data_IF_969080231496
#
_entry.id   IF_969080231496
#
_cell.length_a   1.000
_cell.length_b   1.000
_cell.length_c   1.000
_cell.angle_alpha   90.00
_cell.angle_beta   90.00
_cell.angle_gamma   90.00
#
_symmetry.space_group_name_H-M   'P 1'
#
loop_
_entity.id
_entity.type
_entity.pdbx_description
1 polymer ?
#
# COMPACT_ATOMS: atom_id res chain seq x y z
N UNK A 1 9.64 -15.70 4.39
CA UNK A 1 8.22 -15.77 5.19
C UNK A 1 6.87 -14.72 4.31
N UNK A 2 5.70 -15.65 3.77
CA UNK A 2 5.04 -14.47 3.62
C UNK A 2 4.46 -13.40 4.71
N UNK A 3 4.07 -12.37 4.29
CA UNK A 3 3.67 -11.18 5.88
C UNK A 3 2.04 -11.46 6.30
N UNK A 4 1.88 -13.16 6.43
CA UNK A 4 1.01 -13.34 6.60
C UNK A 4 0.90 -14.00 7.85
N UNK A 5 2.04 -13.78 8.65
CA UNK A 5 2.46 -14.49 9.97
C UNK A 5 2.15 -13.18 11.25
N UNK A 6 1.86 -12.18 11.13
CA UNK A 6 1.26 -11.24 11.93
C UNK A 6 -0.51 -10.84 12.33
N UNK A 7 -1.18 -11.33 13.38
CA UNK A 7 -2.76 -10.90 13.37
C UNK A 7 -2.82 -9.41 12.56
N UNK A 8 -4.01 -9.43 12.09
CA UNK A 8 -4.42 -7.93 12.01
C UNK A 8 -4.36 -6.65 13.40
N UNK A 9 -4.27 -7.08 14.14
CA UNK A 9 -4.38 -6.44 15.51
C UNK A 9 -3.16 -5.57 15.58
N UNK A 10 -2.11 -6.23 14.99
CA UNK A 10 -0.48 -6.20 15.50
C UNK A 10 0.04 -5.40 14.41
N UNK A 11 -0.97 -4.83 13.60
CA UNK A 11 -0.89 -3.89 12.11
C UNK A 11 -1.32 -2.59 12.15
N UNK A 12 -1.12 -1.46 13.22
CA UNK A 12 -2.03 -0.50 13.28
C UNK A 12 -1.38 -0.08 12.13
N UNK A 13 -0.25 0.09 11.35
CA UNK A 13 0.21 0.85 9.98
C UNK A 13 -0.20 0.65 8.51
N UNK A 14 -0.78 -0.91 8.89
CA UNK A 14 -1.72 -1.26 7.60
C UNK A 14 -3.20 -0.84 7.67
N UNK A 15 -3.56 -0.11 9.02
CA UNK A 15 -4.80 0.03 9.47
C UNK A 15 -5.39 0.48 8.91
N UNK A 16 -4.49 2.20 9.02
CA UNK A 16 -4.55 3.44 9.05
C UNK A 16 -4.50 3.69 7.61
N UNK A 17 -4.00 2.71 7.02
CA UNK A 17 -3.20 2.79 5.29
C UNK A 17 -4.85 2.15 4.74
N UNK A 18 -5.54 1.22 5.03
CA UNK A 18 -6.62 0.87 4.58
C UNK A 18 -7.84 1.50 4.79
N UNK A 19 -7.83 2.43 5.91
CA UNK A 19 -8.97 3.10 6.72
C UNK A 19 -8.54 4.22 5.57
N UNK A 20 -7.84 4.83 4.87
CA UNK A 20 -7.56 5.87 4.37
C UNK A 20 -8.08 5.85 2.98
N UNK A 21 -7.54 4.48 2.35
CA UNK A 21 -8.34 4.07 1.11
C UNK A 21 -9.74 3.91 0.81
N UNK A 22 -10.02 3.52 1.94
CA UNK A 22 -11.77 3.36 2.54
C UNK A 22 -12.34 4.35 2.32
N UNK A 23 -11.52 5.72 3.00
CA UNK A 23 -12.09 6.86 3.04
C UNK A 23 -11.82 7.53 1.51
N UNK A 24 -11.24 7.14 0.89
CA UNK A 24 -10.96 8.09 -0.53
C UNK A 24 -12.47 7.73 -1.55
N UNK A 25 -12.21 5.67 -1.27
CA UNK A 25 -13.44 5.53 -1.82
C UNK A 25 -14.93 5.72 -1.18
N UNK A 26 -15.32 6.17 -0.14
CA UNK A 26 -16.74 6.85 0.72
C UNK A 26 -16.37 8.05 -0.08
N UNK A 27 -15.41 9.27 -0.57
CA UNK A 27 -15.47 10.19 -1.47
C UNK A 27 -15.82 10.16 -2.86
N UNK A 28 -15.32 9.22 -3.59
CA UNK A 28 -15.46 9.09 -4.67
C UNK A 28 -17.21 8.37 -5.11
N UNK A 29 -17.54 7.84 -4.02
CA UNK A 29 -18.43 6.89 -4.45
C UNK A 29 -20.21 8.25 -4.79
N UNK A 30 -20.76 8.95 -4.41
CA UNK A 30 -21.71 9.74 -4.78
C UNK A 30 -20.91 10.54 -6.25
N UNK A 31 -20.25 10.51 -7.11
CA UNK A 31 -19.97 10.54 -8.15
C UNK A 31 -19.76 9.97 -8.76
N UNK A 32 -19.31 8.39 -8.79
CA UNK A 32 -18.89 7.12 -9.40
C UNK A 32 -19.85 6.35 -9.05
N UNK A 33 -20.55 5.86 -8.20
CA UNK A 33 -22.05 5.07 -8.26
C UNK A 33 -20.86 4.13 -7.50
N UNK A 34 -19.82 3.62 -6.88
CA UNK A 34 -19.21 3.15 -6.45
C UNK A 34 -19.48 1.66 -5.81
N UNK A 35 -20.94 1.50 -5.75
CA UNK A 35 -22.04 0.31 -5.11
C UNK A 35 -22.29 -0.36 -6.26
N UNK A 36 -22.02 0.24 -7.27
CA UNK A 36 -22.17 -0.77 -8.59
C UNK A 36 -20.99 -1.37 -9.15
N UNK A 37 -19.60 -1.34 -8.48
CA UNK A 37 -18.68 -1.57 -8.82
C UNK A 37 -18.43 -3.09 -8.74
N UNK A 38 -17.80 -3.88 -9.72
CA UNK A 38 -16.63 -5.08 -9.52
C UNK A 38 -15.82 -4.57 -8.16
N UNK A 39 -15.99 -5.01 -7.25
CA UNK A 39 -14.55 -5.30 -6.42
C UNK A 39 -13.66 -6.42 -6.43
N UNK A 40 -12.48 -6.33 -7.31
CA UNK A 40 -11.36 -7.34 -7.04
C UNK A 40 -9.95 -7.72 -6.19
N UNK A 41 -9.58 -8.79 -5.06
CA UNK A 41 -8.60 -8.41 -4.74
C UNK A 41 -8.35 -9.36 -3.94
N UNK A 42 -6.94 -9.52 -3.18
CA UNK A 42 -6.93 -10.37 -1.66
C UNK A 42 -7.03 -9.99 -0.48
N UNK A 43 -7.75 -11.27 -0.06
CA UNK A 43 -8.82 -11.10 1.14
C UNK A 43 -8.25 -11.37 2.78
N UNK A 44 -7.25 -12.35 2.32
CA UNK A 44 -6.46 -12.71 3.45
C UNK A 44 -7.51 -13.90 4.41
N UNK A 45 -7.14 -14.73 5.04
CA UNK A 45 -8.22 -15.74 5.43
C UNK A 45 -9.54 -15.36 6.16
N UNK A 46 -9.45 -14.36 6.70
CA UNK A 46 -10.95 -13.29 7.03
C UNK A 46 -11.56 -12.21 6.35
N UNK A 47 -11.17 -12.41 5.00
CA UNK A 47 -11.88 -11.27 4.07
C UNK A 47 -12.22 -10.07 4.63
N UNK A 48 -11.39 -9.35 5.48
CA UNK A 48 -11.45 -7.84 6.31
C UNK A 48 -12.18 -6.80 5.31
N UNK A 49 -10.77 -6.89 4.40
CA UNK A 49 -11.66 -5.62 3.38
C UNK A 49 -12.81 -5.82 2.98
N UNK A 50 -13.06 -7.15 2.23
CA UNK A 50 -14.33 -7.27 2.00
C UNK A 50 -15.38 -7.08 2.66
N UNK A 51 -14.81 -7.01 3.98
CA UNK A 51 -16.28 -7.27 4.99
C UNK A 51 -16.66 -5.42 5.32
N UNK A 52 -15.74 -4.61 5.10
CA UNK A 52 -15.26 -3.01 5.02
C UNK A 52 -16.04 -2.84 4.01
N UNK A 53 -15.36 -3.26 2.78
CA UNK A 53 -16.24 -2.87 1.34
C UNK A 53 -17.90 -2.93 1.10
N UNK A 54 -17.72 -3.83 1.50
CA UNK A 54 -19.24 -4.24 2.10
C UNK A 54 -20.19 -3.09 2.60
N UNK A 55 -19.97 -3.34 3.61
CA UNK A 55 -20.45 -2.68 4.85
C UNK A 55 -20.10 -1.09 4.43
N UNK A 56 -19.07 -0.28 4.54
CA UNK A 56 -19.40 1.20 3.96
C UNK A 56 -19.75 1.91 2.69
N UNK A 57 -18.92 1.06 1.42
CA UNK A 57 -19.63 1.28 0.11
C UNK A 57 -20.65 0.52 -0.32
N UNK A 58 -21.51 -0.84 0.21
CA UNK A 58 -22.33 -1.00 -0.12
C UNK A 58 -22.52 -1.97 -0.95
N UNK A 59 -21.29 -2.32 -1.65
CA UNK A 59 -20.98 -3.28 -3.34
C UNK A 59 -21.19 -4.65 -2.70
N UNK A 60 -21.85 -5.37 -3.73
CA UNK A 60 -22.72 -6.56 -3.31
C UNK A 60 -23.72 -6.96 -2.30
N UNK A 61 -24.41 -5.74 -1.83
CA UNK A 61 -25.58 -5.38 -0.86
C UNK A 61 -26.76 -5.89 -1.66
N UNK A 62 -27.78 -6.58 -1.13
CA UNK A 62 -29.42 -6.61 -1.52
C UNK A 62 -30.21 -5.79 -1.99
N UNK A 63 -30.96 -5.48 -3.20
CA UNK A 63 -31.92 -4.77 -3.60
C UNK A 63 -32.75 -5.93 -4.17
N UNK A 64 -33.78 -5.26 -3.39
CA UNK A 64 -34.81 -7.11 -3.40
C UNK A 64 -34.29 -8.39 -3.80
N UNK A 65 -34.15 -9.39 -4.84
CA UNK A 65 -33.99 -9.61 -5.09
C UNK A 65 -32.98 -9.89 -5.85
N UNK A 66 -32.37 -8.88 -6.13
CA UNK A 66 -30.72 -8.77 -7.02
C UNK A 66 -29.52 -8.20 -5.90
N UNK A 67 -28.76 -8.79 -6.32
CA UNK A 67 -27.22 -8.06 -5.72
C UNK A 67 -26.79 -6.89 -6.71
N UNK A 68 -26.58 -5.71 -6.44
CA UNK A 68 -25.70 -4.43 -6.62
C UNK A 68 -23.87 -4.96 -6.11
N UNK A 69 -23.43 -4.80 -7.52
CA UNK A 69 -22.13 -4.55 -7.72
C UNK A 69 -21.73 -6.41 -7.41
N UNK A 70 -20.27 -6.27 -7.78
CA UNK A 70 -19.48 -7.66 -7.56
C UNK A 70 -18.61 -7.67 -6.43
N UNK A 71 -18.27 -8.57 -5.54
CA UNK A 71 -17.17 -8.90 -4.88
C UNK A 71 -16.56 -9.97 -5.16
N UNK A 72 -15.39 -9.97 -5.27
CA UNK A 72 -14.10 -11.35 -5.78
C UNK A 72 -13.00 -11.29 -5.20
N UNK A 73 -13.35 -12.29 -4.22
CA UNK A 73 -11.57 -12.68 -3.00
C UNK A 73 -11.15 -13.80 -4.54
N UNK A 74 -9.86 -13.43 -4.76
CA UNK A 74 -8.84 -14.31 -5.65
C UNK A 74 -8.05 -15.01 -4.24
N UNK A 75 -7.60 -16.39 -4.51
CA UNK A 75 -6.39 -16.98 -3.80
C UNK A 75 -6.01 -18.06 -4.41
N UNK A 76 -4.77 -17.91 -4.17
CA UNK A 76 -3.80 -18.76 -4.95
C UNK A 76 -3.60 -20.07 -4.44
N UNK A 77 -3.57 -19.86 -3.01
CA UNK A 77 -3.31 -20.99 -1.80
C UNK A 77 -4.49 -21.89 -1.52
N UNK A 78 -4.70 -23.20 -1.61
CA UNK A 78 -5.65 -23.97 -1.38
C UNK A 78 -5.74 -23.83 -0.08
N UNK A 79 -5.13 -24.05 1.04
CA UNK A 79 -5.87 -24.05 2.29
C UNK A 79 -6.17 -22.55 2.82
N UNK A 80 -5.70 -21.62 2.15
CA UNK A 80 -6.25 -20.34 2.97
C UNK A 80 -6.91 -20.00 1.75
N UNK A 81 -7.86 -20.60 0.72
CA UNK A 81 -8.99 -20.38 0.11
C UNK A 81 -10.15 -21.46 0.77
N UNK A 82 -10.09 -21.94 1.19
CA UNK A 82 -10.82 -23.02 1.72
C UNK A 82 -11.14 -22.23 3.47
N UNK A 83 -10.11 -21.76 3.84
CA UNK A 83 -10.10 -20.87 5.24
C UNK A 83 -11.09 -19.21 4.39
N UNK A 84 -10.88 -18.64 3.83
CA UNK A 84 -11.74 -18.04 3.21
C UNK A 84 -13.40 -18.11 2.80
N UNK A 85 -13.48 -19.36 2.70
CA UNK A 85 -14.95 -19.95 2.29
C UNK A 85 -15.77 -20.17 3.46
N UNK A 86 -14.98 -20.71 4.20
CA UNK A 86 -15.12 -20.92 5.93
C UNK A 86 -15.87 -19.41 7.04
N UNK A 87 -14.75 -18.47 6.41
CA UNK A 87 -15.20 -17.33 7.52
C UNK A 87 -15.56 -16.31 6.59
N UNK A 88 -15.94 -16.55 5.21
CA UNK A 88 -16.89 -15.48 4.79
C UNK A 88 -18.10 -14.64 5.47
N UNK A 89 -17.53 -13.70 5.35
CA UNK A 89 -18.39 -12.59 6.24
C UNK A 89 -19.96 -11.90 5.48
N UNK A 90 -20.19 -11.98 4.11
CA UNK A 90 -21.19 -11.41 3.34
C UNK A 90 -21.39 -12.41 2.42
N UNK A 91 -22.16 -13.16 2.14
CA UNK A 91 -22.49 -14.37 0.94
C UNK A 91 -22.66 -14.02 -0.09
N UNK A 92 -22.37 -12.98 -0.75
CA UNK A 92 -22.03 -12.10 -1.42
C UNK A 92 -20.69 -11.92 -2.44
N UNK A 93 -19.75 -12.45 -1.43
CA UNK A 93 -18.05 -12.41 -1.79
C UNK A 93 -18.35 -14.02 -2.17
N UNK A 94 -17.71 -13.91 -3.43
CA UNK A 94 -17.49 -15.14 -4.47
C UNK A 94 -15.62 -15.14 -4.08
N UNK A 95 -15.42 -16.60 -3.70
CA UNK A 95 -13.95 -16.77 -3.38
C UNK A 95 -13.64 -17.58 -4.83
N UNK A 96 -12.77 -17.19 -5.08
CA UNK A 96 -11.82 -17.78 -6.61
C UNK A 96 -10.55 -18.33 -6.15
N UNK A 97 -10.41 -19.77 -6.28
CA UNK A 97 -8.89 -20.52 -6.24
C UNK A 97 -8.11 -20.35 -7.65
N UNK A 98 -7.33 -19.17 -7.88
CA UNK A 98 -6.59 -18.93 -9.07
C UNK A 98 -5.64 -18.07 -8.12
N UNK A 99 -4.46 -17.77 -9.39
CA UNK A 99 -3.70 -16.38 -9.40
C UNK A 99 -4.42 -15.28 -9.95
N UNK A 100 -4.26 -13.54 -9.25
CA UNK A 100 -4.53 -12.62 -9.45
C UNK A 100 -4.22 -12.69 -11.20
N UNK A 101 -3.49 -12.95 -11.96
CA UNK A 101 -2.95 -12.69 -13.01
C UNK A 101 -4.11 -13.36 -13.81
N UNK A 102 -4.39 -14.66 -13.89
CA UNK A 102 -5.20 -15.63 -14.61
C UNK A 102 -6.32 -14.98 -14.12
N UNK A 103 -6.99 -14.54 -13.12
CA UNK A 103 -8.19 -14.50 -12.86
C UNK A 103 -8.41 -13.19 -13.89
N UNK A 104 -7.49 -12.14 -13.83
CA UNK A 104 -7.50 -10.56 -15.02
C UNK A 104 -7.73 -10.85 -15.87
N UNK A 105 -6.77 -12.19 -16.26
CA UNK A 105 -6.50 -12.68 -18.04
C UNK A 105 -7.88 -13.10 -18.58
N UNK A 106 -8.69 -13.92 -17.69
CA UNK A 106 -9.93 -14.70 -18.09
C UNK A 106 -11.16 -13.38 -17.73
N UNK A 107 -10.99 -12.22 -17.31
CA UNK A 107 -12.17 -11.33 -17.00
C UNK A 107 -12.59 -10.21 -17.49
N UNK A 108 -13.13 -10.44 -18.14
CA UNK A 108 -13.78 -9.09 -19.17
C UNK A 108 -14.13 -8.10 -18.21
N UNK A 109 -13.66 -7.07 -18.18
CA UNK A 109 -14.91 -5.77 -17.42
C UNK A 109 -15.49 -5.16 -18.37
N UNK A 110 -16.77 -4.95 -18.20
CA UNK A 110 -17.07 -4.58 -19.07
C UNK A 110 -18.12 -3.25 -18.21
N UNK A 111 -18.07 -2.96 -17.51
CA UNK A 111 -18.26 -2.03 -16.39
C UNK A 111 -16.94 -1.59 -14.76
N UNK A 112 -17.07 -0.04 -14.92
CA UNK A 112 -15.53 -0.02 -13.88
C UNK A 112 -15.72 -0.86 -12.90
N UNK A 113 -14.01 -0.72 -12.61
CA UNK A 113 -13.78 -1.96 -11.50
C UNK A 113 -12.87 -1.13 -10.27
N UNK A 114 -13.23 -1.82 -9.40
CA UNK A 114 -11.95 -1.72 -8.09
C UNK A 114 -11.33 -2.74 -8.03
N UNK A 115 -9.98 -2.40 -8.54
CA UNK A 115 -8.52 -3.89 -8.06
C UNK A 115 -7.93 -3.35 -7.40
N UNK A 116 -7.64 -4.22 -6.20
CA UNK A 116 -6.57 -4.22 -5.33
C UNK A 116 -5.60 -5.29 -5.60
N UNK A 117 -4.10 -4.82 -5.90
CA UNK A 117 -3.40 -5.66 -6.01
C UNK A 117 -1.98 -5.79 -4.68
N UNK A 118 -2.84 -6.82 -3.71
CA UNK A 118 -2.12 -6.66 -2.36
C UNK A 118 -1.13 -7.80 -2.83
N UNK A 119 0.56 -7.03 -3.55
CA UNK A 119 1.18 -7.82 -2.96
C UNK A 119 2.43 -8.30 -1.98
N UNK A 120 2.14 -8.96 -1.67
CA UNK A 120 3.11 -8.73 -0.06
C UNK A 120 5.08 -9.23 -0.33
N UNK A 121 4.73 -10.33 -1.13
CA UNK A 121 6.02 -11.12 -2.01
C UNK A 121 7.04 -10.48 -2.36
N UNK A 122 8.40 -9.88 -2.17
CA UNK A 122 9.72 -9.23 -2.12
C UNK A 122 9.89 -9.75 -3.82
N UNK A 123 9.84 -10.60 -3.85
CA UNK A 123 10.03 -11.25 -5.47
C UNK A 123 9.18 -10.96 -6.68
N UNK A 124 9.55 -11.06 -7.90
CA UNK A 124 8.94 -10.54 -8.92
C UNK A 124 8.46 -8.96 -8.81
N UNK A 125 8.87 -8.02 -8.28
CA UNK A 125 8.57 -6.60 -8.11
C UNK A 125 8.57 -6.15 -9.46
N UNK A 126 9.68 -6.70 -10.60
CA UNK A 126 9.44 -5.97 -12.07
C UNK A 126 7.93 -6.58 -12.95
N UNK A 127 7.78 -7.67 -12.51
CA UNK A 127 6.58 -8.22 -13.00
C UNK A 127 5.17 -7.51 -12.32
N UNK A 128 5.32 -7.39 -10.65
CA UNK A 128 3.95 -6.92 -10.56
C UNK A 128 3.80 -5.34 -10.59
N UNK A 129 5.24 -4.44 -10.71
CA UNK A 129 4.62 -3.50 -11.49
C UNK A 129 4.59 -3.01 -12.79
N UNK A 130 4.71 -3.97 -13.99
CA UNK A 130 4.36 -4.12 -15.57
C UNK A 130 2.92 -4.42 -15.25
N UNK A 131 2.22 -5.63 -14.41
CA UNK A 131 1.08 -6.29 -14.44
C UNK A 131 -0.13 -4.95 -13.70
N UNK A 132 1.01 -4.30 -13.06
CA UNK A 132 -0.15 -3.30 -12.72
C UNK A 132 -0.40 -2.07 -13.32
N UNK A 133 0.84 -1.61 -14.12
CA UNK A 133 0.75 -0.68 -15.37
C UNK A 133 -0.23 -0.99 -16.41
N UNK A 134 0.02 -2.34 -17.12
CA UNK A 134 -0.37 -2.82 -18.13
C UNK A 134 -2.07 -2.69 -17.82
N UNK A 135 -2.49 -3.55 -16.52
CA UNK A 135 -4.38 -3.09 -16.19
C UNK A 135 -4.89 -1.65 -16.08
N UNK A 136 -3.77 -0.87 -15.92
CA UNK A 136 -4.46 1.01 -16.15
C UNK A 136 -4.47 1.01 -17.71
N UNK A 137 -4.51 0.40 -18.89
CA UNK A 137 -4.34 0.13 -20.10
C UNK A 137 -5.54 -0.42 -20.21
N UNK A 138 -6.12 -1.17 -19.55
CA UNK A 138 -7.16 -2.31 -20.09
C UNK A 138 -8.66 -2.44 -19.71
N UNK A 139 -8.69 -1.39 -18.27
CA UNK A 139 -9.38 -0.86 -17.39
C UNK A 139 -10.58 0.07 -18.08
N UNK A 140 -11.62 -0.32 -17.82
CA UNK A 140 -12.70 0.96 -18.32
C UNK A 140 -12.41 2.27 -17.48
N UNK A 141 -12.64 2.92 -17.99
CA UNK A 141 -12.66 4.38 -17.33
C UNK A 141 -13.64 4.81 -16.26
N UNK A 142 -13.40 5.06 -15.41
CA UNK A 142 -13.51 4.84 -14.28
C UNK A 142 -13.36 4.34 -12.86
N UNK A 143 -12.66 3.09 -13.25
CA UNK A 143 -12.05 2.05 -12.18
C UNK A 143 -10.92 2.71 -11.96
N UNK A 144 -10.50 1.98 -10.50
CA UNK A 144 -9.66 2.78 -9.59
C UNK A 144 -8.61 1.31 -9.43
N UNK A 145 -7.86 1.23 -9.53
CA UNK A 145 -6.66 0.65 -9.20
C UNK A 145 -5.87 0.86 -7.88
N UNK A 146 -5.70 -0.18 -7.18
CA UNK A 146 -4.59 0.09 -6.23
C UNK A 146 -3.53 -0.76 -5.84
N UNK A 147 -2.23 -1.04 -5.53
CA UNK A 147 -1.26 -1.75 -5.31
C UNK A 147 -0.73 -1.30 -3.90
N UNK A 148 -0.04 -2.59 -3.55
CA UNK A 148 0.53 -2.71 -2.47
C UNK A 148 1.99 -3.36 -2.94
N UNK A 149 2.96 -2.39 -2.62
CA UNK A 149 4.52 -3.59 -2.40
C UNK A 149 5.59 -3.50 -1.54
N UNK A 150 6.44 -4.43 -1.52
CA UNK A 150 7.11 -4.79 -0.99
C UNK A 150 8.32 -3.71 -0.89
N UNK A 151 8.35 -2.61 0.02
CA UNK A 151 9.36 -1.94 0.33
C UNK A 151 10.70 -2.03 1.17
N UNK A 152 10.85 -3.26 1.67
CA UNK A 152 12.04 -3.74 2.36
C UNK A 152 12.79 -3.36 1.70
N UNK A 153 14.55 -2.72 1.92
CA UNK A 153 15.63 -3.50 0.92
C UNK A 153 16.23 -4.10 1.47
N UNK A 154 16.04 -4.81 2.96
CA UNK A 154 16.54 -6.02 3.08
C UNK A 154 15.91 -7.48 2.48
N UNK A 155 15.22 -7.20 1.51
CA UNK A 155 14.42 -8.04 0.73
C UNK A 155 15.54 -7.99 -0.49
N UNK A 156 16.08 -6.99 -1.17
CA UNK A 156 17.58 -7.82 -1.76
C UNK A 156 18.61 -8.50 -1.58
N UNK A 157 17.94 -8.87 -0.39
CA UNK A 157 19.26 -10.12 0.28
C UNK A 157 20.59 -9.43 0.62
N UNK A 158 21.28 -9.83 1.56
CA UNK A 158 22.43 -9.80 2.51
C UNK A 158 23.49 -9.75 1.36
N UNK A 159 25.16 -9.21 1.55
CA UNK A 159 26.30 -9.80 0.58
C UNK A 159 26.63 -11.09 1.31
N UNK A 160 27.18 -11.52 0.64
CA UNK A 160 27.96 -13.20 0.94
C UNK A 160 28.96 -13.40 2.17
N UNK A 161 29.10 -13.75 2.95
CA UNK A 161 29.47 -14.13 4.46
C UNK A 161 31.24 -14.22 3.95
N UNK A 162 31.65 -13.17 4.53
CA UNK A 162 33.11 -13.13 4.06
C UNK A 162 33.66 -12.13 2.81
N UNK A 163 32.67 -11.70 2.44
CA UNK A 163 33.05 -10.51 1.41
C UNK A 163 33.43 -9.35 2.96
N UNK A 164 34.34 -8.73 2.93
CA UNK A 164 34.89 -7.91 3.68
C UNK A 164 33.91 -6.08 2.82
N UNK A 165 32.95 -5.96 3.70
CA UNK A 165 32.03 -4.77 3.51
C UNK A 165 33.41 -3.48 3.91
N UNK A 166 33.03 -2.33 3.09
CA UNK A 166 33.46 -1.35 3.39
C UNK A 166 32.42 -0.66 4.30
N UNK A 167 32.86 -0.11 5.67
CA UNK A 167 31.84 0.76 6.82
C UNK A 167 31.90 1.82 6.29
N UNK A 168 31.32 2.62 6.54
CA UNK A 168 31.27 4.40 6.66
C UNK A 168 30.53 4.30 8.03
N UNK A 169 31.49 4.82 9.15
CA UNK A 169 30.88 5.37 10.15
C UNK A 169 30.90 7.15 10.15
N UNK A 170 29.70 7.94 10.30
CA UNK A 170 30.45 9.17 10.69
C UNK A 170 31.22 9.88 9.92
N UNK A 171 31.33 9.26 8.20
CA UNK A 171 32.21 10.51 7.04
C UNK A 171 33.02 9.55 7.07
N UNK A 172 33.86 8.66 7.95
CA UNK A 172 34.97 8.35 7.62
C UNK A 172 34.87 6.81 7.25
N UNK A 173 35.65 6.27 5.70
CA UNK A 173 35.80 5.43 5.20
C UNK A 173 36.71 4.25 5.64
N UNK A 174 36.51 3.17 5.78
CA UNK A 174 37.62 1.97 6.19
C UNK A 174 38.72 2.25 4.99
N UNK A 175 39.85 1.57 4.96
CA UNK A 175 40.86 1.84 4.20
C UNK A 175 41.00 1.79 2.93
N UNK A 176 39.82 0.35 2.89
CA UNK A 176 39.80 -0.59 1.73
C UNK A 176 38.69 -0.31 1.20
N UNK A 177 37.99 1.19 1.19
CA UNK A 177 36.62 1.80 0.42
C UNK A 177 37.26 1.22 -0.83
N UNK A 178 37.79 1.73 -1.40
CA UNK A 178 38.96 1.51 -3.04
C UNK A 178 38.32 0.21 -3.70
N UNK A 179 38.38 -0.73 -2.54
CA UNK A 179 38.44 -2.62 -3.20
C UNK A 179 37.16 -2.93 -2.96
N UNK A 180 36.17 -2.07 -1.90
CA UNK A 180 35.18 -3.23 -1.49
C UNK A 180 33.99 -2.36 -1.23
N UNK A 181 32.56 -2.48 -2.03
CA UNK A 181 31.30 -1.89 -2.14
C UNK A 181 30.50 -1.99 -0.57
N UNK A 182 30.29 -0.60 -0.29
CA UNK A 182 29.39 -1.08 0.80
C UNK A 182 28.40 -1.96 0.46
N UNK A 183 27.15 -2.27 1.74
CA UNK A 183 26.11 -2.81 1.47
C UNK A 183 24.88 -2.10 0.63
N UNK A 184 24.65 -0.84 0.67
CA UNK A 184 24.42 0.29 0.05
C UNK A 184 24.43 0.05 -2.02
N UNK A 185 25.67 -0.18 -2.10
CA UNK A 185 26.12 -0.12 -3.54
C UNK A 185 25.90 -2.13 -3.81
N UNK A 186 25.88 -2.83 -2.75
CA UNK A 186 25.44 -4.36 -3.12
C UNK A 186 24.11 -4.66 -3.32
N UNK A 187 23.30 -3.88 -2.64
CA UNK A 187 22.23 -3.46 -2.79
C UNK A 187 21.47 -3.25 -4.34
N UNK A 188 22.10 -1.99 -4.22
CA UNK A 188 21.70 -0.96 -5.73
C UNK A 188 22.22 -2.15 -6.76
N UNK A 189 23.29 -2.88 -6.92
CA UNK A 189 23.65 -3.81 -7.85
C UNK A 189 22.34 -4.86 -8.26
N UNK A 190 21.91 -5.55 -6.98
CA UNK A 190 20.49 -6.43 -6.59
C UNK A 190 19.40 -5.60 -7.03
N UNK A 191 19.00 -4.26 -7.17
CA UNK A 191 17.83 -3.71 -7.55
C UNK A 191 17.91 -3.69 -9.02
N UNK A 192 19.16 -2.85 -9.30
CA UNK A 192 19.57 -3.18 -11.32
C UNK A 192 18.96 -4.16 -11.41
N UNK A 193 19.74 -5.05 -11.34
CA UNK A 193 19.22 -6.81 -11.62
C UNK A 193 17.80 -7.19 -11.40
N UNK A 194 16.86 -6.81 -10.18
CA UNK A 194 15.58 -6.84 -10.16
C UNK A 194 14.62 -6.24 -11.77
N UNK A 195 14.90 -4.90 -11.25
CA UNK A 195 13.90 -3.55 -12.31
C UNK A 195 14.50 -3.64 -13.55
N UNK A 196 15.46 -3.84 -13.41
CA UNK A 196 16.37 -3.62 -15.50
C UNK A 196 15.85 -2.37 -16.00
N UNK A 197 14.91 -2.50 -17.20
CA UNK A 197 15.15 -1.01 -17.64
C UNK A 197 13.46 -0.38 -17.00
N UNK A 198 13.20 -0.97 -16.01
CA UNK A 198 12.10 0.26 -15.33
C UNK A 198 13.09 0.92 -14.17
N UNK A 199 14.48 0.94 -14.05
CA UNK A 199 15.31 1.78 -12.81
C UNK A 199 14.97 2.96 -13.20
N UNK A 200 14.72 4.38 -12.74
CA UNK A 200 14.50 5.95 -12.97
C UNK A 200 15.78 6.23 -13.17
N UNK A 201 16.52 7.06 -14.00
CA UNK A 201 17.67 7.78 -14.09
C UNK A 201 17.95 9.07 -12.26
N UNK A 202 18.98 8.86 -12.07
CA UNK A 202 19.56 9.70 -10.79
C UNK A 202 19.14 8.88 -9.47
N UNK A 203 18.50 7.42 -9.68
CA UNK A 203 18.50 6.35 -8.60
C UNK A 203 20.28 6.02 -8.28
N UNK A 204 20.40 6.28 -6.68
CA UNK A 204 21.75 5.78 -6.52
C UNK A 204 21.59 4.72 -5.31
N UNK A 205 22.76 4.25 -4.79
CA UNK A 205 22.91 3.78 -3.92
C UNK A 205 22.36 4.39 -2.20
N UNK A 206 22.32 5.34 -2.35
CA UNK A 206 22.08 5.99 -1.09
C UNK A 206 20.00 5.73 -0.96
N UNK A 207 19.85 4.90 -1.96
CA UNK A 207 18.57 5.01 -2.17
C UNK A 207 17.58 3.91 -1.47
N UNK A 208 18.96 2.82 -1.53
CA UNK A 208 18.89 1.68 -0.50
C UNK A 208 18.80 1.77 0.84
N UNK A 209 18.46 2.36 1.20
CA UNK A 209 18.11 2.59 2.94
C UNK A 209 16.60 2.31 3.08
N UNK A 210 16.43 1.87 4.52
CA UNK A 210 15.16 1.92 5.18
C UNK A 210 13.91 3.04 4.72
N UNK A 211 14.34 4.40 4.79
CA UNK A 211 13.59 5.16 4.29
C UNK A 211 13.57 5.53 3.23
N UNK A 212 14.57 5.27 2.07
CA UNK A 212 14.62 6.29 1.06
C UNK A 212 14.42 4.89 -0.29
N UNK A 213 13.61 3.39 0.13
CA UNK A 213 13.64 2.69 -0.83
C UNK A 213 12.32 2.53 -1.30
N UNK A 214 11.50 2.31 -0.07
CA UNK A 214 9.92 2.83 -0.63
C UNK A 214 9.72 3.74 -1.49
N UNK A 215 10.01 5.36 -1.17
CA UNK A 215 9.74 5.66 -2.42
C UNK A 215 10.47 5.93 -3.57
N UNK A 216 11.73 4.94 -3.38
CA UNK A 216 12.08 4.87 -4.58
C UNK A 216 10.92 3.72 -5.49
N UNK A 217 10.90 2.97 -4.74
CA UNK A 217 9.90 1.79 -5.42
C UNK A 217 8.42 2.74 -5.96
N UNK A 218 8.19 3.40 -5.49
CA UNK A 218 7.03 4.52 -5.82
C UNK A 218 7.28 5.28 -7.14
N UNK A 219 8.86 5.91 -7.20
CA UNK A 219 9.00 6.54 -8.38
C UNK A 219 9.20 5.69 -9.65
N UNK A 220 9.70 4.24 -9.65
CA UNK A 220 9.79 3.14 -10.38
C UNK A 220 7.69 2.95 -10.79
N UNK A 221 7.11 2.67 -10.10
CA UNK A 221 5.88 2.41 -10.46
C UNK A 221 5.22 3.85 -11.12
N UNK A 222 5.57 4.84 -10.66
CA UNK A 222 4.64 5.76 -11.26
C UNK A 222 5.18 6.19 -12.61
N UNK A 223 6.11 5.58 -13.33
CA UNK A 223 7.12 5.81 -14.55
C UNK A 223 6.64 4.51 -15.22
N UNK A 224 6.72 3.50 -15.10
CA UNK A 224 5.79 2.71 -15.20
C UNK A 224 4.30 3.08 -15.94
N UNK A 225 3.25 3.35 -15.03
CA UNK A 225 2.18 3.90 -14.84
C UNK A 225 2.07 4.76 -15.95
N UNK A 226 2.75 5.99 -15.97
CA UNK A 226 2.30 6.93 -16.39
C UNK A 226 3.02 6.53 -17.83
N UNK A 227 4.20 5.81 -18.76
CA UNK A 227 4.40 5.73 -19.73
C UNK A 227 3.86 4.88 -20.02
N UNK A 228 2.78 3.50 -19.62
CA UNK A 228 1.82 3.25 -20.09
C UNK A 228 0.25 4.14 -20.78
N UNK A 229 0.56 5.19 -19.74
CA UNK A 229 -1.30 5.46 -20.06
C UNK A 229 -0.37 6.75 -21.51
N UNK A 230 0.51 7.33 -21.61
CA UNK A 230 0.68 7.69 -23.37
C UNK A 230 0.47 7.36 -24.10
N UNK A 231 -0.15 5.58 -24.35
CA UNK A 231 -0.06 4.82 -24.95
C UNK A 231 -1.50 4.61 -25.40
N UNK A 232 -2.55 5.22 -24.35
CA UNK A 232 -3.83 5.55 -24.60
C UNK A 232 -4.15 7.14 -24.73
N UNK A 233 -4.77 7.75 -26.33
CA UNK A 233 -5.46 8.81 -26.13
C UNK A 233 -6.77 9.08 -25.75
N UNK A 234 -7.83 8.16 -24.88
CA UNK A 234 -9.09 8.52 -24.24
C UNK A 234 -8.96 8.42 -23.07
N UNK A 235 -7.88 8.56 -22.33
CA UNK A 235 -7.43 8.35 -20.60
C UNK A 235 -6.43 8.71 -19.89
N UNK A 236 -6.30 9.87 -19.24
CA UNK A 236 -5.79 10.15 -18.46
C UNK A 236 -5.78 9.31 -17.02
N UNK A 237 -4.51 9.36 -15.68
CA UNK A 237 -4.03 8.53 -14.71
C UNK A 237 -4.43 10.10 -13.99
N UNK A 238 -5.20 9.55 -12.71
CA UNK A 238 -5.31 10.38 -11.91
C UNK A 238 -4.87 9.79 -10.44
N UNK A 239 -3.48 10.27 -9.85
CA UNK A 239 -2.95 9.58 -8.64
C UNK A 239 -3.87 10.01 -7.41
N UNK A 240 -4.38 9.57 -6.45
CA UNK A 240 -5.32 10.04 -5.56
C UNK A 240 -4.74 9.42 -3.88
N UNK A 241 -3.62 8.12 -4.01
CA UNK A 241 -3.61 8.32 -2.28
C UNK A 241 -1.84 7.15 -2.76
N UNK A 242 -1.00 7.75 -2.30
CA UNK A 242 0.39 7.14 -1.84
C UNK A 242 0.67 7.11 -0.54
N UNK A 243 1.02 5.83 0.42
CA UNK A 243 1.54 5.30 1.18
C UNK A 243 3.12 4.65 1.68
N UNK A 244 3.64 5.15 2.34
CA UNK A 244 4.71 4.10 3.00
C UNK A 244 4.65 3.77 3.99
N UNK A 245 4.88 2.46 4.16
CA UNK A 245 3.83 2.34 5.93
C UNK A 245 4.88 1.09 6.21
N UNK A 246 5.26 0.57 8.32
CA UNK A 246 6.19 0.02 8.09
C UNK A 246 5.43 -0.99 9.70
N UNK A 247 5.18 -2.02 9.57
CA UNK A 247 4.54 -2.80 10.70
C UNK A 247 5.54 -4.11 10.98
N UNK A 248 6.83 -3.68 10.67
CA UNK A 248 8.00 -4.95 11.14
C UNK A 248 8.71 -4.66 9.54
N UNK A 249 8.02 -5.25 8.30
CA UNK A 249 8.30 -5.36 7.15
C UNK A 249 7.72 -3.65 6.45
N UNK A 250 8.50 -2.76 5.83
CA UNK A 250 8.02 -1.73 5.10
C UNK A 250 7.53 -1.81 3.52
N UNK A 251 6.27 -1.10 3.95
CA UNK A 251 5.58 -1.42 2.54
C UNK A 251 4.93 -0.16 1.90
N UNK A 252 4.87 -0.28 0.46
CA UNK A 252 4.44 1.18 -0.34
C UNK A 252 2.84 0.81 -0.76
N UNK A 253 2.20 1.38 -0.91
CA UNK A 253 1.06 1.38 -1.93
C UNK A 253 0.46 2.74 -2.11
N UNK A 254 -0.08 2.69 -3.56
CA UNK A 254 -0.51 3.82 -4.47
C UNK A 254 -1.97 3.17 -4.69
N UNK A 255 -2.79 4.33 -4.72
CA UNK A 255 -3.96 4.47 -5.87
C UNK A 255 -4.27 5.20 -6.52
N UNK A 256 -5.22 4.78 -8.14
CA UNK A 256 -5.39 5.90 -9.03
C UNK A 256 -6.63 5.41 -9.34
N UNK A 257 -6.90 6.58 -10.03
CA UNK A 257 -7.98 6.74 -11.17
C UNK A 257 -7.97 6.59 -12.68
N UNK A 258 -8.50 5.75 -13.19
CA UNK A 258 -8.71 5.94 -14.36
C UNK A 258 -9.63 6.62 -14.91
N UNK A 259 -8.97 8.11 -15.43
CA UNK A 259 -9.57 8.96 -15.64
C UNK A 259 -10.15 9.36 -17.30
N UNK A 260 -11.30 9.46 -17.68
CA UNK A 260 -11.46 10.01 -19.67
C UNK A 260 -10.61 11.15 -19.22
N UNK A 261 -9.66 11.90 -20.44
CA UNK A 261 -9.38 13.11 -20.48
C UNK A 261 -9.76 14.16 -20.65
N UNK A 262 -11.31 14.00 -20.79
CA UNK A 262 -12.30 15.40 -20.87
C UNK A 262 -12.97 15.84 -19.06
N UNK A 263 -12.80 14.71 -18.48
CA UNK A 263 -14.04 14.37 -17.24
C UNK A 263 -12.39 14.65 -16.22
N UNK A 264 -12.78 15.79 -15.54
CA UNK A 264 -12.13 16.93 -14.10
C UNK A 264 -12.99 16.13 -12.91
N UNK A 265 -14.34 15.49 -12.67
CA UNK A 265 -14.98 16.16 -11.69
C UNK A 265 -13.89 14.68 -10.73
N UNK A 266 -14.03 13.91 -10.88
CA UNK A 266 -12.68 12.56 -10.21
C UNK A 266 -11.46 13.70 -9.71
N UNK A 267 -11.29 14.32 -10.13
CA UNK A 267 -9.87 14.89 -10.27
C UNK A 267 -9.95 16.03 -8.98
N UNK A 268 -10.91 16.64 -9.21
CA UNK A 268 -10.93 17.64 -8.18
C UNK A 268 -11.50 17.06 -6.47
N UNK A 269 -12.20 15.95 -6.97
CA UNK A 269 -12.68 15.35 -5.40
C UNK A 269 -11.55 14.66 -5.02
N UNK A 270 -10.16 14.37 -6.02
CA UNK A 270 -9.44 13.83 -5.25
C UNK A 270 -8.26 14.59 -4.56
N UNK A 271 -8.18 15.82 -5.31
CA UNK A 271 -6.96 16.80 -4.70
C UNK A 271 -7.71 17.57 -3.61
N UNK A 272 -8.80 18.44 -3.65
CA UNK A 272 -9.20 18.89 -3.04
C UNK A 272 -9.20 17.87 -0.90
N UNK A 273 -9.41 16.45 -1.47
CA UNK A 273 -9.56 15.52 0.21
C UNK A 273 -7.44 16.20 1.08
N UNK A 274 -7.72 15.95 2.59
CA UNK A 274 -6.92 16.06 2.98
C UNK A 274 -5.78 15.21 3.47
N UNK A 275 -6.13 14.03 2.78
CA UNK A 275 -5.12 12.86 2.57
C UNK A 275 -4.71 12.53 1.08
N UNK A 276 -5.14 13.26 0.02
CA UNK A 276 -4.08 13.21 -1.31
C UNK A 276 -2.59 12.86 -1.37
N UNK A 277 -2.31 12.33 -1.83
CA UNK A 277 -0.97 11.94 -1.87
C UNK A 277 -0.60 10.88 -2.88
N UNK A 278 0.53 11.87 -3.70
CA UNK A 278 0.91 11.51 -5.23
C UNK A 278 2.09 9.99 -4.79
N UNK A 279 2.35 9.20 -5.78
CA UNK A 279 3.65 8.53 -5.63
C UNK A 279 5.15 9.44 -5.05
N UNK A 280 5.17 10.87 -5.37
CA UNK A 280 6.22 11.75 -5.36
C UNK A 280 6.78 11.98 -3.80
N UNK A 281 5.36 11.98 -3.37
CA UNK A 281 5.19 12.55 -1.60
C UNK A 281 4.39 11.25 -1.10
N UNK A 282 4.33 10.13 -0.74
CA UNK A 282 3.62 9.25 -0.08
C UNK A 282 3.52 9.78 1.16
N UNK A 283 1.85 9.41 1.74
CA UNK A 283 2.09 9.75 3.22
C UNK A 283 2.78 8.10 4.04
N UNK A 284 3.33 8.78 4.75
CA UNK A 284 4.43 8.16 5.53
C UNK A 284 3.68 7.53 6.94
N UNK A 285 3.74 6.76 7.30
CA UNK A 285 2.65 5.89 8.22
C UNK A 285 3.17 4.71 9.27
N UNK A 286 4.34 5.77 10.23
CA UNK A 286 4.80 4.69 11.47
C UNK A 286 4.37 5.22 12.36
N UNK A 287 3.00 4.77 13.14
CA UNK A 287 2.44 5.04 14.40
C UNK A 287 3.09 4.84 15.49
N UNK A 288 3.46 5.94 16.62
CA UNK A 288 4.59 5.44 18.09
C UNK A 288 3.59 4.32 18.31
N UNK A 289 4.42 3.16 19.27
CA UNK A 289 4.07 2.19 20.07
C UNK A 289 3.36 3.01 21.33
N UNK A 290 2.21 3.25 21.75
CA UNK A 290 1.83 4.45 22.94
C UNK A 290 0.78 2.92 23.68
N UNK A 291 1.22 3.66 25.04
CA UNK A 291 -0.11 3.49 26.11
C UNK A 291 -1.26 3.92 25.87
N UNK A 292 -2.37 3.35 26.40
CA UNK A 292 -3.98 4.38 26.50
C UNK A 292 -3.72 5.35 26.77
N UNK A 293 -2.91 5.62 27.77
CA UNK A 293 -2.91 6.77 28.70
C UNK A 293 -1.81 7.96 28.08
N UNK A 294 -0.46 7.62 27.63
CA UNK A 294 -0.12 8.56 26.38
C UNK A 294 -1.12 8.53 25.52
N UNK A 295 -1.85 7.67 24.72
CA UNK A 295 -2.78 8.42 23.74
C UNK A 295 -3.60 9.00 23.94
N UNK A 296 -4.40 8.90 25.15
CA UNK A 296 -5.20 9.84 25.46
C UNK A 296 -4.90 11.18 25.78
N UNK A 297 -3.81 11.45 26.32
CA UNK A 297 -3.27 12.60 26.47
C UNK A 297 -2.89 13.01 25.30
N UNK A 298 -2.23 12.55 24.44
CA UNK A 298 -1.80 13.54 22.61
C UNK A 298 -3.19 13.33 22.31
N UNK A 299 -4.51 12.72 22.48
CA UNK A 299 -5.74 13.22 21.96
C UNK A 299 -6.20 14.48 22.17
N UNK A 300 -5.83 14.45 24.22
CA UNK A 300 -7.20 15.76 24.47
C UNK A 300 -6.19 16.74 24.90
N UNK A 301 -4.76 16.86 24.23
CA UNK A 301 -3.84 18.37 24.80
C UNK A 301 -3.37 18.78 23.74
N UNK A 302 -3.18 19.66 23.17
CA UNK A 302 -2.38 20.66 22.45
C UNK A 302 -0.86 20.72 22.87
N UNK A 303 -0.77 21.07 23.78
CA UNK A 303 0.82 20.83 24.42
C UNK A 303 0.93 19.46 24.78
N UNK A 304 1.57 18.27 24.12
CA UNK A 304 2.25 17.30 23.86
C UNK A 304 2.91 17.06 25.38
N UNK A 305 4.06 17.55 24.41
CA UNK A 305 5.84 17.44 25.44
C UNK A 305 5.19 17.82 26.68
N UNK A 306 4.68 18.63 27.37
CA UNK A 306 4.42 19.02 28.51
C UNK A 306 3.39 18.30 29.55
N UNK A 307 2.49 17.66 28.77
CA UNK A 307 1.40 16.73 29.87
C UNK A 307 2.24 15.13 29.60
N UNK A 308 3.27 14.48 28.91
CA UNK A 308 3.42 13.28 28.86
C UNK A 308 4.99 13.37 29.58
N UNK A 309 5.76 14.69 29.92
CA UNK A 309 6.85 14.86 30.62
C UNK A 309 7.84 14.59 30.44
N UNK A 310 8.26 13.59 28.67
CA UNK A 310 8.86 13.33 27.84
C UNK A 310 9.06 13.83 26.51
N UNK A 311 9.99 13.66 25.91
CA UNK A 311 9.84 14.21 24.62
C UNK A 311 9.68 12.62 23.42
N UNK A 312 8.65 12.43 23.16
CA UNK A 312 8.70 11.46 22.03
C UNK A 312 9.46 10.90 21.00
N UNK A 313 9.83 11.98 20.11
CA UNK A 313 10.96 11.92 19.51
C UNK A 313 12.48 11.50 19.78
N UNK A 314 12.40 11.67 21.22
CA UNK A 314 13.66 11.06 21.78
C UNK A 314 13.27 9.57 22.30
N UNK A 315 12.54 8.63 22.45
CA UNK A 315 12.40 7.62 22.99
C UNK A 315 11.84 6.50 21.83
N UNK A 316 11.54 7.07 20.81
CA UNK A 316 10.81 6.01 19.85
C UNK A 316 11.73 6.28 18.61
N UNK A 317 12.16 5.80 18.10
CA UNK A 317 13.11 5.51 16.77
C UNK A 317 12.34 5.04 16.00
N UNK A 318 11.94 6.27 15.11
CA UNK A 318 11.36 6.29 14.03
C UNK A 318 12.13 5.85 12.47
N UNK A 319 11.71 4.48 12.17
CA UNK A 319 13.14 3.93 10.86
C UNK A 319 12.52 4.62 9.51
N UNK A 320 11.43 5.17 9.09
CA UNK A 320 10.43 5.61 8.24
C UNK A 320 10.97 7.57 8.05
N UNK A 321 11.71 8.10 9.34
CA UNK A 321 11.98 9.12 10.11
C UNK A 321 10.87 10.02 10.08
N UNK A 322 10.08 9.95 10.43
CA UNK A 322 8.61 10.95 10.83
C UNK A 322 8.63 11.05 11.86
N UNK A 323 8.15 12.58 12.65
CA UNK A 323 7.93 13.03 13.91
C UNK A 323 6.93 12.08 14.64
N UNK A 324 7.14 11.15 15.67
CA UNK A 324 5.80 10.56 15.81
C UNK A 324 4.66 11.23 16.65
N UNK A 325 4.72 12.10 17.39
CA UNK A 325 3.94 13.31 17.48
C UNK A 325 3.02 13.83 16.30
N UNK A 326 3.44 14.37 15.34
CA UNK A 326 2.90 14.53 13.96
C UNK A 326 2.34 13.77 12.88
N UNK A 327 2.99 12.16 13.38
CA UNK A 327 2.28 11.06 12.48
C UNK A 327 0.91 10.89 13.26
N UNK A 328 1.14 10.58 14.59
CA UNK A 328 0.24 10.69 15.29
C UNK A 328 -1.35 11.40 15.31
N UNK A 329 -1.17 13.08 15.25
CA UNK A 329 -1.87 13.83 15.26
C UNK A 329 -2.61 13.67 13.81
N UNK A 330 -1.51 13.81 12.77
CA UNK A 330 -2.43 13.40 11.49
C UNK A 330 -3.09 12.45 11.17
N UNK A 331 -2.80 10.99 12.14
CA UNK A 331 -3.51 9.90 11.77
C UNK A 331 -4.61 9.48 13.21
N UNK A 332 -4.12 9.90 13.93
CA UNK A 332 -5.04 9.17 15.19
C UNK A 332 -6.59 8.70 15.37
N UNK A 333 -7.17 9.35 14.34
CA UNK A 333 -8.65 9.40 14.10
C UNK A 333 -8.84 7.85 13.03
N UNK A 334 -7.83 7.27 12.61
CA UNK A 334 -8.07 5.97 12.06
C UNK A 334 -7.37 5.16 12.69
N UNK A 335 -6.99 5.27 14.31
CA UNK A 335 -5.86 4.44 14.90
C UNK A 335 -7.18 3.61 15.25
N UNK A 336 -6.52 1.88 15.16
CA UNK A 336 -7.51 1.34 15.66
C UNK A 336 -7.71 1.15 16.92
N UNK A 337 -9.07 0.42 17.43
CA UNK A 337 -9.51 0.19 18.76
C UNK A 337 -9.39 -0.97 19.32
N UNK A 338 -8.30 -1.74 19.34
CA UNK A 338 -8.55 -2.84 20.25
C UNK A 338 -8.54 -3.34 21.40
N UNK A 339 -10.07 -3.38 21.98
CA UNK A 339 -10.63 -3.80 23.06
C UNK A 339 -10.91 -5.26 23.11
N UNK A 340 -11.00 -5.76 24.92
CA UNK A 340 -10.80 -7.00 25.17
C UNK A 340 -12.59 -7.05 25.27
N UNK A 341 -13.04 -8.06 24.31
CA UNK A 341 -14.38 -8.74 24.42
C UNK A 341 -13.88 -10.04 25.71
N UNK A 342 -14.44 -9.67 26.41
CA UNK A 342 -14.74 -10.71 27.54
C UNK A 342 -15.79 -11.58 27.31
N UNK A 343 -16.51 -12.48 26.71
CA UNK A 343 -17.26 -13.43 26.35
C UNK A 343 -17.93 -14.29 27.63
#
# INVERSE_FOLDING_TARGET
>A
MSGSSLPYRLRPNKAVDRELFLSLLMRLTPKLGLEKYHYVGLGGPFLEDFRLLHSRIGIGRKKGSRTVGRLTCVESELEIHKRQRFNRPVASIKCVHSTLEEFLDQTTFTTPAIIWFDYTTPRGIALQIQRFAETVGTMPIGSILRVTLNADPGSLGEPPSGKNLSVEVDGEASADRAHKPTKAEWRFQRFNERLGKLVPSGVSADAMTFRKYGPTILRVLKLAVEKQALSFADRRIEWALATHYADGQPMVTAALVVCSREDSAAEKLIKDWEFYATPDDPHRIELPALSSLERLTMESNSNVLRKLGFDLAEVVDSRLGVDPVAVFKKFYRLYPHFSRVEL
#
